data_IF_094679713682
#
_entry.id   IF_094679713682
#
_cell.length_a   1.000
_cell.length_b   1.000
_cell.length_c   1.000
_cell.angle_alpha   90.00
_cell.angle_beta   90.00
_cell.angle_gamma   90.00
#
_symmetry.space_group_name_H-M   'P 1'
#
loop_
_entity.id
_entity.type
_entity.pdbx_description
1 polymer ?
#
# COMPACT_ATOMS: atom_id res chain seq x y z
N UNK A 1 -1.78 -23.59 0.19
CA UNK A 1 -1.05 -22.62 -0.17
C UNK A 1 -1.16 -21.29 1.03
N UNK A 2 -2.36 -20.84 0.88
CA UNK A 2 -2.53 -19.93 2.11
C UNK A 2 -1.83 -20.16 3.47
N UNK A 3 -2.33 -21.63 4.08
CA UNK A 3 -1.76 -21.36 5.07
C UNK A 3 0.01 -21.68 5.94
N UNK A 4 0.72 -21.89 4.47
CA UNK A 4 2.10 -21.90 4.28
C UNK A 4 2.65 -20.53 4.82
N UNK A 5 2.28 -19.56 3.61
CA UNK A 5 2.32 -18.39 3.50
C UNK A 5 2.12 -17.57 4.74
N UNK A 6 1.15 -17.97 5.45
CA UNK A 6 0.92 -17.35 6.44
C UNK A 6 2.23 -17.91 7.53
N UNK A 7 2.27 -18.89 7.42
CA UNK A 7 3.18 -19.71 8.18
C UNK A 7 4.61 -18.88 8.28
N UNK A 8 5.17 -18.36 7.13
CA UNK A 8 5.91 -17.58 6.77
C UNK A 8 6.16 -16.30 7.09
N UNK A 9 4.81 -15.42 6.47
CA UNK A 9 4.54 -14.40 7.76
C UNK A 9 4.35 -14.35 8.74
N UNK A 10 4.57 -15.34 9.74
CA UNK A 10 4.16 -15.25 11.27
C UNK A 10 4.97 -13.95 12.28
N UNK A 11 6.54 -14.09 11.61
CA UNK A 11 7.01 -13.07 12.48
C UNK A 11 6.56 -11.53 12.39
N UNK A 12 5.94 -11.25 11.57
CA UNK A 12 5.42 -9.95 11.29
C UNK A 12 3.85 -9.99 12.08
N UNK A 13 3.27 -10.51 12.29
CA UNK A 13 2.11 -11.27 13.18
C UNK A 13 2.20 -11.17 14.24
N UNK A 14 3.61 -11.42 14.96
CA UNK A 14 3.39 -11.58 15.92
C UNK A 14 4.24 -10.06 16.43
N UNK A 15 4.59 -9.53 15.59
CA UNK A 15 5.15 -7.78 16.20
C UNK A 15 3.70 -7.45 15.93
N UNK A 16 2.99 -7.53 14.60
CA UNK A 16 1.34 -6.63 14.62
C UNK A 16 0.76 -6.77 16.10
N UNK A 17 0.57 -8.66 16.39
CA UNK A 17 0.02 -8.42 17.59
C UNK A 17 0.44 -7.65 18.95
N UNK A 18 1.95 -7.63 18.70
CA UNK A 18 2.41 -6.46 19.51
C UNK A 18 2.27 -5.20 20.00
N UNK A 19 2.07 -4.27 18.73
CA UNK A 19 1.24 -3.35 18.38
C UNK A 19 0.13 -2.95 18.69
N UNK A 20 -0.90 -4.26 18.95
CA UNK A 20 -2.13 -3.91 19.63
C UNK A 20 -2.16 -3.65 20.78
N UNK A 21 -1.72 -4.72 21.40
CA UNK A 21 -1.16 -4.92 22.77
C UNK A 21 -0.70 -4.12 23.33
N UNK A 22 0.67 -3.30 22.88
CA UNK A 22 0.80 -1.94 23.18
C UNK A 22 -0.23 -0.83 23.37
N UNK A 23 -0.40 -0.97 22.43
CA UNK A 23 -1.78 0.13 22.08
C UNK A 23 -2.78 0.48 22.73
N UNK A 24 -3.65 -0.84 22.96
CA UNK A 24 -4.41 -0.69 24.32
C UNK A 24 -3.44 -0.75 25.63
N UNK A 25 -2.11 -1.16 25.73
CA UNK A 25 -1.44 -0.68 27.30
C UNK A 25 -1.07 0.91 27.68
N UNK A 26 -1.22 1.58 26.26
CA UNK A 26 -0.85 3.31 26.53
C UNK A 26 -1.95 4.09 26.70
N UNK A 27 -3.27 3.52 26.39
CA UNK A 27 -4.56 3.62 26.67
C UNK A 27 -5.59 3.00 27.96
N UNK A 28 -4.66 2.39 28.72
CA UNK A 28 -5.18 1.83 29.90
C UNK A 28 -5.08 3.31 31.06
N UNK A 29 -4.36 3.97 31.53
CA UNK A 29 -3.69 5.12 32.35
C UNK A 29 -5.07 6.16 31.98
N UNK A 30 -5.57 6.18 30.35
CA UNK A 30 -6.56 7.24 30.35
C UNK A 30 -8.22 6.59 30.27
N UNK A 31 -8.32 5.74 31.00
CA UNK A 31 -9.62 5.03 30.72
C UNK A 31 -10.33 5.39 32.41
N UNK A 32 -9.45 5.61 33.12
CA UNK A 32 -10.16 5.82 34.39
C UNK A 32 -10.92 7.86 34.28
N UNK A 33 -10.68 8.45 33.32
CA UNK A 33 -11.14 9.94 33.08
C UNK A 33 -12.45 9.88 31.78
N UNK A 34 -12.78 8.79 31.48
CA UNK A 34 -14.08 8.61 30.54
C UNK A 34 -13.74 7.69 29.33
N UNK A 35 -15.19 7.57 28.84
CA UNK A 35 -15.25 5.96 27.60
C UNK A 35 -15.09 6.81 26.29
N UNK A 36 -14.70 8.39 25.94
CA UNK A 36 -14.72 9.44 24.75
C UNK A 36 -13.14 8.62 24.23
N UNK A 37 -12.00 8.78 25.23
CA UNK A 37 -10.79 8.03 24.47
C UNK A 37 -10.99 6.77 24.23
N UNK A 38 -11.91 6.18 24.43
CA UNK A 38 -12.00 4.56 23.50
C UNK A 38 -12.55 4.95 21.98
N UNK A 39 -13.30 5.74 22.02
CA UNK A 39 -14.02 6.35 20.93
C UNK A 39 -12.89 6.95 19.83
N UNK A 40 -11.97 7.45 20.45
CA UNK A 40 -11.06 8.35 19.60
C UNK A 40 -10.12 7.14 19.51
N UNK A 41 -9.74 5.87 20.22
CA UNK A 41 -8.54 4.69 20.03
C UNK A 41 -9.10 4.01 19.09
N UNK A 42 -10.81 3.93 18.74
CA UNK A 42 -11.41 2.75 17.93
C UNK A 42 -11.30 3.94 16.23
N UNK A 43 -11.58 4.85 16.32
CA UNK A 43 -11.34 5.37 15.15
C UNK A 43 -9.89 5.60 14.81
N UNK A 44 -8.68 5.96 15.66
CA UNK A 44 -7.55 5.80 14.92
C UNK A 44 -7.74 4.60 14.72
N UNK A 45 -7.55 3.61 15.20
CA UNK A 45 -7.58 2.13 14.54
C UNK A 45 -8.37 1.62 13.05
N UNK A 46 -9.73 2.33 13.14
CA UNK A 46 -10.74 2.26 12.21
C UNK A 46 -9.66 3.32 10.68
N UNK A 47 -9.16 4.22 10.83
CA UNK A 47 -8.15 4.96 9.96
C UNK A 47 -7.07 4.56 9.61
N UNK A 48 -5.98 3.66 10.11
CA UNK A 48 -4.96 3.05 9.83
C UNK A 48 -5.73 1.16 9.30
N UNK A 49 -6.75 0.78 9.37
CA UNK A 49 -7.45 -0.33 8.40
C UNK A 49 -7.84 0.25 7.47
N UNK A 50 -8.66 1.90 7.64
CA UNK A 50 -9.34 2.67 6.19
C UNK A 50 -8.21 2.31 4.85
N UNK A 51 -6.84 3.18 5.82
CA UNK A 51 -5.85 3.63 4.81
C UNK A 51 -5.04 2.77 4.41
N UNK A 52 -4.82 1.39 4.98
CA UNK A 52 -4.02 0.45 4.03
C UNK A 52 -4.78 -0.10 3.23
N UNK A 53 -6.14 -0.06 2.52
CA UNK A 53 -6.69 0.37 1.43
C UNK A 53 -6.47 1.43 0.49
N UNK A 54 -5.40 2.23 0.65
CA UNK A 54 -5.63 3.38 -0.25
C UNK A 54 -4.78 2.79 -1.78
N UNK A 55 -5.10 3.03 -2.89
CA UNK A 55 -4.95 2.08 -3.98
C UNK A 55 -3.51 2.45 -4.26
N UNK A 56 -2.79 3.56 -3.42
CA UNK A 56 -1.04 3.90 -3.78
C UNK A 56 -0.48 2.49 -3.38
N UNK A 57 -1.17 2.30 -1.79
CA UNK A 57 -0.22 0.78 -0.84
C UNK A 57 -0.87 0.08 -1.58
N UNK A 58 -2.20 -0.46 -1.75
CA UNK A 58 -2.06 -1.83 -2.72
C UNK A 58 -1.43 -1.62 -4.17
N UNK A 59 -1.22 -1.04 -5.06
CA UNK A 59 -0.29 -0.64 -6.09
C UNK A 59 0.91 -0.93 -5.23
N UNK A 60 1.43 -0.20 -4.91
CA UNK A 60 3.24 -0.22 -4.56
C UNK A 60 3.20 -1.51 -3.71
N UNK A 61 2.30 -2.43 -3.10
CA UNK A 61 2.74 -3.49 -2.32
C UNK A 61 2.45 -4.67 -3.23
N UNK A 62 1.50 -4.75 -4.16
CA UNK A 62 1.15 -5.82 -4.86
C UNK A 62 2.29 -5.85 -6.22
N UNK A 63 2.59 -4.79 -6.50
CA UNK A 63 3.76 -4.76 -7.63
C UNK A 63 5.22 -5.12 -6.95
N UNK A 64 5.40 -4.20 -5.69
CA UNK A 64 6.57 -5.16 -5.52
C UNK A 64 6.94 -6.58 -4.98
N UNK A 65 5.57 -7.18 -4.48
CA UNK A 65 5.60 -8.22 -3.80
C UNK A 65 6.13 -8.97 -5.39
N UNK A 66 5.26 -9.00 -6.18
CA UNK A 66 5.37 -9.50 -7.41
C UNK A 66 6.69 -9.67 -8.37
N UNK A 67 7.53 -8.46 -8.23
CA UNK A 67 8.94 -8.28 -8.54
C UNK A 67 9.93 -9.12 -8.29
N UNK A 68 9.31 -8.98 -6.64
CA UNK A 68 10.45 -10.23 -5.65
C UNK A 68 10.29 -11.72 -5.94
N UNK A 69 9.05 -12.09 -6.84
CA UNK A 69 8.56 -13.06 -6.34
C UNK A 69 9.24 -13.77 -8.02
N UNK A 70 9.04 -12.62 -8.71
CA UNK A 70 10.10 -12.83 -10.10
C UNK A 70 11.41 -13.39 -9.72
N UNK A 71 12.11 -12.31 -9.15
CA UNK A 71 13.76 -12.39 -8.92
C UNK A 71 14.09 -13.57 -8.24
N UNK A 72 12.77 -14.53 -7.46
CA UNK A 72 13.04 -15.68 -6.43
C UNK A 72 13.62 -15.02 -5.18
N UNK A 73 13.50 -13.63 -5.09
CA UNK A 73 13.38 -13.09 -3.25
C UNK A 73 12.42 -13.03 -2.42
N UNK A 74 12.66 -13.09 -1.13
CA UNK A 74 11.89 -12.72 0.30
C UNK A 74 10.46 -11.54 -0.27
N UNK A 75 9.38 -11.64 -0.18
CA UNK A 75 8.59 -11.16 -0.77
C UNK A 75 7.35 -10.97 0.51
N UNK A 76 7.56 -11.93 1.68
CA UNK A 76 6.55 -11.57 2.70
C UNK A 76 5.89 -10.58 3.54
N UNK A 77 7.10 -9.85 3.78
CA UNK A 77 7.52 -8.71 4.92
C UNK A 77 7.16 -7.38 4.27
N UNK A 78 6.79 -7.28 2.96
CA UNK A 78 6.73 -6.14 1.67
C UNK A 78 5.52 -5.55 2.24
N UNK A 79 4.44 -5.60 2.48
CA UNK A 79 3.59 -5.16 3.28
C UNK A 79 3.60 -4.06 4.87
N UNK A 80 4.26 -5.32 5.42
CA UNK A 80 4.76 -5.09 6.66
C UNK A 80 5.92 -3.41 6.98
N UNK A 81 6.60 -3.93 5.87
CA UNK A 81 7.70 -3.00 5.97
C UNK A 81 7.65 -1.54 5.59
N UNK A 82 6.25 -1.69 4.09
CA UNK A 82 5.59 -0.60 3.85
C UNK A 82 5.06 0.28 5.00
N UNK A 83 3.95 -0.16 5.95
CA UNK A 83 2.99 -0.06 6.51
C UNK A 83 3.76 0.81 8.11
N UNK A 84 4.89 -0.15 8.30
CA UNK A 84 6.09 0.52 9.57
C UNK A 84 6.30 1.82 8.91
N UNK A 85 6.92 1.61 7.88
CA UNK A 85 7.66 3.24 7.07
C UNK A 85 6.80 4.37 7.38
N UNK A 86 5.46 4.14 6.56
CA UNK A 86 4.56 5.22 6.97
C UNK A 86 4.32 5.56 8.07
N UNK A 87 3.67 4.59 9.20
CA UNK A 87 3.42 4.83 10.48
C UNK A 87 4.39 5.80 11.31
N UNK A 88 6.00 5.50 10.87
CA UNK A 88 7.30 6.07 11.64
C UNK A 88 6.76 7.62 10.96
N UNK A 89 6.30 8.49 9.97
CA UNK A 89 5.57 9.69 9.80
C UNK A 89 4.58 9.98 10.83
N UNK A 90 3.41 9.06 10.82
CA UNK A 90 2.92 9.16 11.27
C UNK A 90 3.13 9.38 13.35
N UNK A 91 3.98 8.68 13.48
CA UNK A 91 3.65 8.91 14.84
C UNK A 91 5.00 9.82 15.42
N UNK A 92 5.59 9.91 14.32
CA UNK A 92 6.72 11.57 14.64
C UNK A 92 6.15 12.42 14.39
N UNK A 93 5.08 12.65 13.82
CA UNK A 93 4.10 13.67 14.11
C UNK A 93 3.27 14.12 15.39
N UNK A 94 2.61 13.42 15.50
CA UNK A 94 2.31 12.87 16.87
C UNK A 94 3.33 13.15 18.12
N UNK A 95 4.16 12.85 17.99
CA UNK A 95 5.37 13.22 18.90
C UNK A 95 5.61 14.41 19.21
N UNK A 96 5.71 15.30 17.57
CA UNK A 96 5.79 16.54 17.12
C UNK A 96 4.80 17.47 18.15
N UNK A 97 3.64 17.16 17.92
CA UNK A 97 2.30 17.25 18.66
C UNK A 97 1.90 17.35 19.87
N UNK A 98 2.74 16.69 20.40
CA UNK A 98 2.62 16.15 22.18
C UNK A 98 3.81 16.94 22.58
N UNK A 99 4.37 17.35 21.89
CA UNK A 99 5.74 18.50 22.33
C UNK A 99 5.54 19.81 22.16
N UNK A 100 4.98 20.24 21.44
CA UNK A 100 4.64 21.76 20.90
C UNK A 100 3.37 22.08 21.21
N UNK A 101 2.56 21.42 21.38
CA UNK A 101 0.61 21.75 22.11
C UNK A 101 0.27 22.53 20.79
N UNK A 102 -0.39 23.67 21.45
CA UNK A 102 -1.13 24.76 20.95
C UNK A 102 -0.67 25.23 19.97
N UNK A 103 1.13 25.45 20.39
CA UNK A 103 1.50 25.91 18.86
C UNK A 103 2.09 25.81 18.16
N UNK A 104 1.93 24.18 17.62
CA UNK A 104 1.89 23.35 16.59
C UNK A 104 1.06 23.65 15.32
N UNK A 105 -0.34 24.04 15.69
CA UNK A 105 -1.24 24.57 14.84
C UNK A 105 -0.74 24.86 13.27
N UNK A 106 0.25 26.15 13.66
CA UNK A 106 0.36 27.16 12.47
C UNK A 106 1.56 26.37 11.91
N UNK A 107 2.70 25.48 12.34
CA UNK A 107 3.60 24.85 11.68
C UNK A 107 2.95 23.84 11.54
N UNK A 108 1.58 22.96 11.94
CA UNK A 108 1.06 21.80 10.86
C UNK A 108 0.93 21.85 9.58
N UNK A 109 0.17 23.00 9.92
CA UNK A 109 -0.25 23.59 8.26
C UNK A 109 1.02 23.95 6.88
N UNK A 110 1.97 24.23 7.26
CA UNK A 110 3.16 24.41 6.70
C UNK A 110 3.76 23.10 6.48
N UNK A 111 3.80 22.26 7.15
CA UNK A 111 4.54 20.87 7.22
C UNK A 111 3.80 19.60 6.38
N UNK A 112 2.94 20.10 6.54
CA UNK A 112 1.29 19.45 5.88
C UNK A 112 1.31 19.52 4.41
N UNK A 113 1.31 20.74 4.36
CA UNK A 113 1.24 21.15 2.61
C UNK A 113 2.42 21.17 2.03
N UNK A 114 4.09 20.79 3.23
CA UNK A 114 5.14 20.59 1.68
C UNK A 114 5.27 19.47 1.53
N UNK A 115 5.22 18.39 2.83
CA UNK A 115 5.22 16.95 3.09
C UNK A 115 4.22 16.27 1.64
N UNK A 116 3.01 16.84 1.77
CA UNK A 116 2.24 16.69 1.37
C UNK A 116 2.39 16.59 -0.42
N UNK A 117 2.96 17.31 -0.61
CA UNK A 117 3.52 17.95 -2.22
C UNK A 117 4.83 17.15 -2.09
N UNK A 118 5.61 16.64 -1.23
CA UNK A 118 6.63 15.66 -1.77
C UNK A 118 6.19 14.40 -1.66
N UNK A 119 5.47 13.76 -1.07
CA UNK A 119 5.29 12.77 -0.80
C UNK A 119 4.05 12.22 -1.89
N UNK A 120 2.88 12.99 -2.13
CA UNK A 120 2.07 13.20 -3.63
C UNK A 120 3.37 12.47 -4.85
N UNK A 121 4.44 13.50 -5.01
CA UNK A 121 5.33 13.38 -6.35
C UNK A 121 6.09 12.05 -6.02
N UNK A 122 6.30 11.51 -4.83
CA UNK A 122 7.27 10.69 -4.40
C UNK A 122 6.11 9.26 -4.85
N UNK A 123 5.07 9.34 -4.89
CA UNK A 123 4.33 7.99 -4.70
C UNK A 123 3.89 8.27 -6.28
N UNK A 124 3.34 9.28 -6.64
CA UNK A 124 3.03 9.07 -7.76
C UNK A 124 4.16 8.58 -9.03
N UNK A 125 5.65 9.01 -8.59
CA UNK A 125 6.68 8.78 -9.49
C UNK A 125 6.82 7.64 -9.25
N UNK A 126 6.84 6.53 -8.36
CA UNK A 126 7.14 5.21 -7.59
C UNK A 126 5.81 4.71 -8.47
N UNK A 127 4.97 5.11 -8.55
CA UNK A 127 3.89 3.93 -9.21
C UNK A 127 3.97 4.47 -10.75
N UNK A 128 4.10 5.51 -11.40
CA UNK A 128 4.65 5.51 -13.06
C UNK A 128 5.03 5.03 -13.35
N UNK A 129 6.69 4.93 -12.37
CA UNK A 129 7.84 4.05 -13.02
C UNK A 129 7.69 3.09 -12.91
N UNK A 130 6.57 2.18 -11.78
CA UNK A 130 6.73 0.62 -11.41
C UNK A 130 5.66 0.06 -12.35
N UNK A 131 4.58 0.85 -13.05
CA UNK A 131 3.73 0.53 -13.66
C UNK A 131 4.70 0.31 -15.38
N UNK A 132 5.61 1.48 -15.84
CA UNK A 132 6.36 1.67 -16.81
C UNK A 132 6.91 0.15 -17.10
N UNK A 133 7.78 -0.21 -16.08
CA UNK A 133 8.61 -1.83 -16.12
C UNK A 133 7.53 -2.83 -16.46
N UNK A 134 6.13 -2.95 -15.81
CA UNK A 134 5.33 -3.81 -15.80
C UNK A 134 5.03 -4.19 -17.15
N UNK A 135 5.05 -2.62 -17.89
CA UNK A 135 4.35 -2.76 -19.08
C UNK A 135 5.18 -3.25 -20.33
N UNK A 136 6.52 -2.86 -19.61
CA UNK A 136 7.83 -3.31 -20.66
C UNK A 136 7.85 -5.23 -20.64
N UNK A 137 7.67 -5.55 -19.26
CA UNK A 137 7.76 -6.79 -19.40
C UNK A 137 6.21 -8.09 -19.92
N UNK A 138 5.31 -7.01 -19.66
CA UNK A 138 4.23 -7.35 -20.03
C UNK A 138 4.20 -7.40 -22.34
N UNK A 139 4.90 -6.31 -22.69
CA UNK A 139 5.29 -6.57 -24.23
C UNK A 139 5.97 -7.13 -24.74
N UNK A 140 7.01 -7.81 -23.40
CA UNK A 140 7.97 -8.74 -23.84
C UNK A 140 7.62 -9.92 -23.57
N UNK A 141 6.35 -10.71 -23.11
CA UNK A 141 6.00 -11.30 -22.82
C UNK A 141 4.94 -11.95 -23.73
N UNK A 142 3.70 -10.94 -24.00
CA UNK A 142 2.60 -11.18 -25.71
C UNK A 142 3.69 -11.16 -26.80
N UNK A 143 5.19 -10.61 -26.88
CA UNK A 143 5.46 -10.98 -28.00
C UNK A 143 6.42 -12.18 -28.21
N UNK A 144 6.84 -12.76 -27.01
CA UNK A 144 7.70 -13.80 -27.03
C UNK A 144 6.93 -14.80 -27.55
N UNK A 145 5.52 -14.90 -28.08
CA UNK A 145 5.29 -16.15 -28.47
C UNK A 145 5.55 -15.98 -30.07
N UNK A 146 6.09 -14.96 -30.69
CA UNK A 146 6.99 -14.59 -31.85
C UNK A 146 8.19 -14.97 -31.28
N UNK A 147 8.89 -14.97 -32.06
CA UNK A 147 9.97 -16.45 -32.31
C UNK A 147 11.24 -15.59 -32.33
N UNK A 148 10.96 -14.24 -32.15
CA UNK A 148 11.81 -13.07 -31.94
C UNK A 148 12.15 -12.81 -30.93
N UNK A 149 13.71 -12.85 -30.44
CA UNK A 149 14.21 -11.92 -29.49
C UNK A 149 13.70 -10.56 -29.74
N UNK A 150 13.48 -9.85 -28.65
CA UNK A 150 13.63 -8.20 -28.90
C UNK A 150 14.88 -7.72 -28.77
N UNK A 151 15.42 -7.79 -29.89
CA UNK A 151 16.33 -6.47 -29.71
C UNK A 151 15.99 -5.20 -29.83
N UNK A 152 15.13 -4.55 -30.37
CA UNK A 152 14.66 -3.46 -30.44
C UNK A 152 13.81 -3.02 -28.90
N UNK A 153 13.98 -3.12 -27.73
CA UNK A 153 13.96 -2.32 -26.68
C UNK A 153 13.99 -1.41 -26.47
N UNK A 154 15.13 -0.97 -26.88
CA UNK A 154 15.72 0.45 -26.86
C UNK A 154 16.57 1.10 -25.79
N UNK A 155 17.09 2.01 -25.58
CA UNK A 155 17.70 2.57 -24.20
C UNK A 155 16.34 2.43 -23.34
N UNK A 156 15.28 2.63 -23.66
CA UNK A 156 14.18 2.92 -22.45
C UNK A 156 14.58 1.64 -21.61
N UNK A 157 14.03 0.46 -22.40
CA UNK A 157 14.08 -0.79 -21.67
C UNK A 157 15.25 -0.85 -20.91
N UNK A 158 16.46 -0.86 -21.17
CA UNK A 158 17.68 -0.66 -20.08
C UNK A 158 17.60 0.10 -19.08
N UNK A 159 17.10 1.74 -19.26
CA UNK A 159 17.42 2.78 -18.65
C UNK A 159 16.26 2.24 -17.70
N UNK A 160 14.87 1.91 -17.48
CA UNK A 160 13.96 1.49 -16.78
C UNK A 160 14.43 -0.06 -16.26
N UNK A 161 14.85 -0.63 -16.90
CA UNK A 161 15.88 -1.93 -15.92
C UNK A 161 16.63 -1.46 -14.75
N UNK A 162 17.44 -0.32 -15.05
CA UNK A 162 18.19 0.72 -14.31
C UNK A 162 17.50 1.00 -12.92
N UNK A 163 16.56 2.21 -12.99
CA UNK A 163 16.11 2.61 -12.31
C UNK A 163 15.25 1.78 -11.41
N UNK A 164 15.03 0.50 -12.12
CA UNK A 164 14.77 -0.79 -10.93
C UNK A 164 15.31 -1.70 -10.75
N UNK A 165 16.42 -1.58 -10.62
CA UNK A 165 17.94 -2.41 -10.35
C UNK A 165 17.59 -2.11 -8.45
N UNK A 166 17.03 -1.06 -8.20
CA UNK A 166 16.70 -0.52 -6.75
C UNK A 166 15.96 -1.30 -5.61
N UNK A 167 14.66 -1.74 -5.83
CA UNK A 167 14.19 -2.87 -5.08
C UNK A 167 14.54 -4.34 -5.39
N UNK A 168 15.48 -4.73 -4.80
CA UNK A 168 16.16 -6.30 -4.23
C UNK A 168 15.71 -6.22 -3.01
N UNK A 169 15.44 -6.07 -1.85
CA UNK A 169 14.96 -6.49 -0.56
C UNK A 169 13.39 -5.88 -0.20
N UNK A 170 13.04 -6.90 0.83
CA UNK A 170 11.39 -6.22 1.37
C UNK A 170 11.70 -5.29 2.27
N UNK A 171 13.23 -5.22 2.91
CA UNK A 171 13.39 -4.38 3.65
C UNK A 171 13.14 -2.48 3.05
N UNK A 172 13.17 -2.99 1.92
CA UNK A 172 13.57 -1.01 1.14
C UNK A 172 11.94 -0.78 1.19
N UNK A 173 11.05 -1.42 1.58
CA UNK A 173 9.75 -0.77 1.77
C UNK A 173 9.14 -0.01 2.63
N UNK A 174 10.59 -0.51 4.05
CA UNK A 174 10.48 0.96 4.76
C UNK A 174 10.36 1.88 4.26
N UNK A 175 11.75 2.95 3.00
CA UNK A 175 11.94 3.88 2.98
C UNK A 175 10.80 4.37 2.13
N UNK A 176 10.42 3.48 1.42
CA UNK A 176 9.25 3.85 0.10
C UNK A 176 7.96 3.90 0.99
N UNK A 177 7.73 3.59 1.95
CA UNK A 177 6.54 3.50 2.75
C UNK A 177 6.33 5.46 3.52
N UNK A 178 7.64 5.09 4.09
CA UNK A 178 8.38 6.37 4.99
C UNK A 178 8.18 7.71 4.14
N UNK A 179 8.69 7.59 2.89
CA UNK A 179 8.23 8.53 1.88
C UNK A 179 6.87 9.00 1.05
N UNK A 180 5.83 7.38 1.33
CA UNK A 180 4.50 7.71 1.29
C UNK A 180 3.43 8.46 2.33
N UNK A 181 4.00 8.13 3.51
CA UNK A 181 3.58 9.17 4.84
C UNK A 181 4.03 10.13 5.07
N UNK A 182 4.92 10.69 3.94
CA UNK A 182 4.91 12.41 4.08
C UNK A 182 3.64 12.96 3.43
N UNK A 183 3.05 12.40 3.34
CA UNK A 183 2.09 13.04 2.49
C UNK A 183 1.00 13.76 3.69
N UNK A 184 1.12 13.28 4.53
CA UNK A 184 0.59 14.23 6.02
C UNK A 184 -0.70 14.26 6.20
N UNK A 185 -2.18 14.05 5.60
CA UNK A 185 -3.62 13.78 5.10
C UNK A 185 -3.80 12.71 6.52
N UNK A 186 -3.43 11.97 6.85
CA UNK A 186 -3.20 10.63 7.51
C UNK A 186 -2.76 11.33 9.06
N UNK A 187 -1.46 11.97 8.88
CA UNK A 187 -1.14 11.96 9.97
C UNK A 187 -1.76 13.51 10.81
N UNK A 188 -2.35 14.41 10.19
CA UNK A 188 -2.82 15.47 10.25
C UNK A 188 -4.20 15.12 11.23
N UNK A 189 -5.03 14.21 10.56
CA UNK A 189 -6.22 13.06 10.82
C UNK A 189 -5.92 12.44 12.59
N UNK A 190 -5.30 11.62 12.61
CA UNK A 190 -4.15 11.38 13.92
C UNK A 190 -4.21 12.20 14.51
N UNK A 191 -3.32 13.34 14.30
CA UNK A 191 -3.05 14.45 14.94
C UNK A 191 -4.27 15.41 15.81
N UNK A 192 -5.65 15.68 14.70
CA UNK A 192 -6.55 16.40 15.06
C UNK A 192 -7.47 15.42 16.23
N UNK A 193 -7.47 13.92 16.34
CA UNK A 193 -7.76 13.22 17.12
C UNK A 193 -6.99 13.22 18.40
N UNK A 194 -5.55 13.14 18.32
CA UNK A 194 -4.62 13.42 19.86
C UNK A 194 -5.32 15.23 19.86
N UNK A 195 -5.45 16.22 19.70
CA UNK A 195 -5.52 17.46 20.32
C UNK A 195 -6.93 17.53 20.63
N UNK A 196 -7.54 17.38 19.95
CA UNK A 196 -9.15 16.86 20.64
C UNK A 196 -9.48 16.33 21.66
N UNK A 197 -8.61 15.04 21.89
CA UNK A 197 -8.80 14.39 22.96
C UNK A 197 -8.04 15.25 24.47
N UNK A 198 -6.62 16.11 23.53
CA UNK A 198 -6.26 16.95 25.03
C UNK A 198 -6.90 18.19 25.34
N UNK A 199 -7.42 18.57 24.64
CA UNK A 199 -8.37 19.71 24.71
C UNK A 199 -9.84 19.32 25.16
N UNK A 200 -10.48 18.26 24.72
CA UNK A 200 -11.79 17.96 25.20
C UNK A 200 -11.72 17.70 26.71
N UNK A 201 -11.14 17.02 27.20
CA UNK A 201 -10.93 16.26 28.70
C UNK A 201 -10.73 17.48 30.07
N UNK A 202 -11.31 18.23 30.13
CA UNK A 202 -11.36 19.35 31.05
C UNK A 202 -10.28 19.22 32.34
N UNK A 203 -9.68 17.62 32.25
CA UNK A 203 -8.64 17.19 33.11
C UNK A 203 -7.11 16.67 32.46
N UNK A 204 -6.39 16.83 32.36
CA UNK A 204 -4.84 16.66 32.28
C UNK A 204 -4.88 14.96 31.81
N UNK A 205 -5.34 14.59 30.41
CA UNK A 205 -4.82 13.16 30.34
C UNK A 205 -3.63 12.67 30.10
N UNK A 206 -2.94 11.53 30.61
CA UNK A 206 -1.65 11.30 30.71
C UNK A 206 -0.83 11.41 29.53
N UNK A 207 -0.06 11.85 28.76
CA UNK A 207 0.89 12.31 27.49
C UNK A 207 0.90 11.02 26.94
N UNK A 208 1.06 9.71 27.78
CA UNK A 208 1.34 8.47 27.58
C UNK A 208 0.45 7.78 26.82
N UNK A 209 -1.15 8.14 27.22
CA UNK A 209 -1.91 7.56 26.42
C UNK A 209 -1.99 8.24 25.22
N UNK A 210 -1.71 9.84 24.67
CA UNK A 210 -1.69 10.27 23.04
C UNK A 210 -1.47 9.15 22.59
N UNK A 211 -0.07 8.50 22.58
CA UNK A 211 0.95 7.46 21.97
C UNK A 211 0.36 6.44 21.32
N UNK A 212 -1.07 6.05 22.43
CA UNK A 212 -1.75 4.96 21.72
C UNK A 212 -2.48 5.27 20.12
N UNK A 213 -2.86 6.50 20.05
CA UNK A 213 -3.72 6.76 18.82
C UNK A 213 -2.31 6.27 17.54
N UNK A 214 -1.33 6.66 17.36
CA UNK A 214 -0.57 6.28 15.95
C UNK A 214 0.10 4.89 16.53
N UNK A 215 -0.31 4.23 17.18
CA UNK A 215 -0.02 3.00 17.53
C UNK A 215 -0.83 2.24 16.90
N UNK A 216 -1.82 2.19 17.67
CA UNK A 216 -3.04 1.64 16.98
C UNK A 216 -3.38 1.52 15.40
N UNK A 217 -3.41 3.01 15.29
CA UNK A 217 -3.41 3.41 13.46
C UNK A 217 -2.20 2.49 12.96
N UNK A 218 -1.33 2.21 13.28
CA UNK A 218 -0.14 1.34 12.95
C UNK A 218 -0.40 -0.06 12.99
N UNK A 219 -0.84 -0.64 14.31
CA UNK A 219 -1.48 -1.83 13.85
C UNK A 219 -2.41 -2.23 13.17
N UNK A 220 -3.18 -1.37 12.84
CA UNK A 220 -4.24 -1.53 12.09
C UNK A 220 -3.94 -1.79 10.39
N UNK A 221 -3.08 -0.58 10.15
CA UNK A 221 -2.68 -0.62 8.94
C UNK A 221 -1.36 -1.48 8.82
N UNK A 222 -0.59 -1.78 9.63
CA UNK A 222 0.51 -2.95 9.43
C UNK A 222 -0.06 -4.67 9.17
N UNK A 223 -1.53 -4.82 9.79
CA UNK A 223 -2.67 -5.56 9.70
C UNK A 223 -2.53 -5.95 8.56
N UNK A 224 -3.28 -4.77 7.74
CA UNK A 224 -4.10 -5.07 6.30
C UNK A 224 -3.25 -5.11 5.28
N UNK A 225 -2.19 -4.30 5.07
CA UNK A 225 -0.89 -4.45 4.30
C UNK A 225 -0.50 -5.66 4.56
N UNK A 226 -0.06 -6.71 5.30
CA UNK A 226 0.68 -8.04 5.83
C UNK A 226 -0.13 -8.76 5.07
N UNK A 227 -1.58 -8.47 5.41
CA UNK A 227 -2.60 -9.31 4.95
C UNK A 227 -2.73 -9.38 3.15
N UNK A 228 -2.78 -8.05 3.08
CA UNK A 228 -2.74 -8.38 1.30
C UNK A 228 -0.96 -8.80 0.71
N UNK A 229 0.06 -8.42 1.27
CA UNK A 229 1.25 -8.85 0.81
C UNK A 229 1.24 -10.35 0.91
N UNK A 230 1.05 -11.12 1.78
CA UNK A 230 0.42 -12.63 1.82
C UNK A 230 -0.32 -12.81 1.17
N UNK A 231 -1.53 -12.21 1.31
CA UNK A 231 -2.28 -12.75 -0.19
C UNK A 231 -2.22 -12.61 -1.83
N UNK A 232 -1.67 -11.61 -2.17
CA UNK A 232 -0.70 -11.62 -3.53
C UNK A 232 0.68 -12.53 -3.59
N UNK A 233 1.49 -13.07 -2.19
CA UNK A 233 2.60 -14.33 -2.07
C UNK A 233 1.74 -14.88 -2.57
N UNK A 234 0.56 -15.28 -2.03
CA UNK A 234 -0.53 -16.64 -2.09
C UNK A 234 -0.69 -16.73 -3.67
N UNK A 235 -1.34 -15.72 -4.24
CA UNK A 235 -1.91 -16.18 -5.22
C UNK A 235 -0.98 -16.17 -6.35
N UNK A 236 0.11 -15.36 -6.75
CA UNK A 236 1.29 -15.76 -7.43
C UNK A 236 2.45 -16.48 -7.58
N UNK A 237 2.39 -17.20 -6.54
CA UNK A 237 3.13 -18.67 -5.83
C UNK A 237 2.20 -19.20 -6.56
N UNK A 238 0.62 -19.69 -6.43
CA UNK A 238 -0.46 -20.76 -6.92
C UNK A 238 0.19 -20.68 -8.33
N UNK A 239 -0.19 -19.41 -9.10
CA UNK A 239 -0.29 -19.49 -10.87
C UNK A 239 1.33 -19.91 -10.93
N UNK A 240 2.65 -19.69 -10.95
CA UNK A 240 3.56 -20.48 -11.42
C UNK A 240 3.54 -21.28 -10.79
N UNK A 241 2.87 -22.75 -10.04
CA UNK A 241 2.99 -23.74 -10.10
C UNK A 241 2.40 -24.60 -10.83
N UNK A 242 1.23 -23.53 -11.61
CA UNK A 242 0.35 -24.27 -12.25
C UNK A 242 0.97 -23.88 -13.91
N UNK A 243 1.47 -24.41 -14.76
CA UNK A 243 2.28 -24.54 -15.56
C UNK A 243 1.45 -24.10 -16.81
N UNK A 244 0.17 -24.93 -16.75
CA UNK A 244 -1.00 -24.37 -17.94
C UNK A 244 -1.72 -23.21 -18.01
N UNK A 245 -2.14 -22.66 -16.25
CA UNK A 245 -2.58 -21.03 -16.27
C UNK A 245 -1.34 -20.18 -16.34
N UNK A 246 0.21 -20.25 -16.02
CA UNK A 246 0.74 -19.91 -15.63
C UNK A 246 0.86 -18.50 -16.00
N UNK A 247 1.52 -18.55 -17.85
CA UNK A 247 1.29 -17.31 -18.83
C UNK A 247 -0.02 -16.44 -19.02
N UNK A 248 -1.45 -17.27 -18.82
CA UNK A 248 -2.65 -16.05 -19.01
C UNK A 248 -2.45 -15.67 -17.67
N UNK A 249 -2.47 -16.07 -16.59
CA UNK A 249 -2.31 -15.68 -15.32
C UNK A 249 -1.93 -14.47 -14.95
N UNK A 250 0.25 -14.63 -15.43
CA UNK A 250 0.91 -13.81 -15.62
C UNK A 250 0.61 -12.51 -16.25
N UNK A 251 0.00 -12.56 -17.67
CA UNK A 251 -0.32 -11.25 -18.42
C UNK A 251 -1.58 -10.56 -17.63
N UNK A 252 -2.75 -11.50 -17.25
CA UNK A 252 -3.77 -10.77 -16.43
C UNK A 252 -3.80 -9.78 -15.41
N UNK A 253 -2.92 -10.50 -14.51
CA UNK A 253 -2.39 -9.60 -13.14
C UNK A 253 -1.36 -8.47 -13.22
N UNK A 254 -0.45 -8.69 -14.82
CA UNK A 254 0.11 -8.11 -15.19
C UNK A 254 -0.51 -6.75 -15.72
N UNK A 255 -1.55 -7.15 -16.49
CA UNK A 255 -2.38 -5.81 -17.32
C UNK A 255 -2.86 -4.98 -16.11
N UNK A 256 -3.29 -5.67 -15.05
CA UNK A 256 -4.64 -5.05 -13.90
C UNK A 256 -3.08 -4.21 -13.50
N UNK A 257 -2.03 -5.22 -12.99
CA UNK A 257 -0.73 -4.05 -12.44
C UNK A 257 -0.13 -2.83 -13.10
N UNK A 258 -0.82 -2.81 -14.37
CA UNK A 258 0.10 -1.42 -15.43
C UNK A 258 -1.01 -0.29 -15.10
N UNK A 259 -2.32 -1.16 -15.40
CA UNK A 259 -3.30 -0.43 -15.61
C UNK A 259 -3.65 0.65 -14.34
N UNK A 260 -3.27 -0.28 -13.28
CA UNK A 260 -3.65 0.30 -11.79
C UNK A 260 -2.85 1.51 -11.37
N UNK A 261 -1.58 1.06 -11.66
CA UNK A 261 -0.25 2.00 -11.45
C UNK A 261 -0.45 3.30 -12.04
N UNK A 262 -0.92 3.25 -13.34
CA UNK A 262 -0.68 4.77 -14.29
C UNK A 262 -2.35 5.05 -13.68
N UNK A 263 -3.13 4.42 -13.43
CA UNK A 263 -4.32 5.31 -13.24
C UNK A 263 -4.00 6.03 -11.89
N UNK A 264 -3.75 5.37 -10.99
CA UNK A 264 -3.35 5.52 -9.41
C UNK A 264 -2.56 7.02 -9.69
N UNK A 265 -1.28 6.63 -10.22
CA UNK A 265 0.24 7.65 -10.13
C UNK A 265 0.06 9.11 -10.69
N UNK A 266 -0.73 8.19 -12.36
CA UNK A 266 -1.72 9.35 -12.63
C UNK A 266 -2.78 10.77 -12.28
N UNK A 267 -3.86 10.09 -11.53
CA UNK A 267 -4.45 11.11 -10.87
C UNK A 267 -3.50 11.36 -10.03
N UNK A 268 -2.60 10.98 -8.76
CA UNK A 268 -2.35 11.67 -8.32
C UNK A 268 -1.08 13.03 -8.45
N UNK A 269 -0.57 12.78 -9.09
CA UNK A 269 0.05 13.57 -10.05
C UNK A 269 -0.73 14.49 -10.78
N UNK A 270 -1.88 14.66 -11.52
CA UNK A 270 -2.69 15.26 -12.24
C UNK A 270 -3.30 16.54 -10.63
N UNK A 271 -4.27 15.16 -10.10
CA UNK A 271 -4.59 16.38 -8.96
C UNK A 271 -3.63 17.35 -8.06
N UNK A 272 -2.16 16.50 -7.82
CA UNK A 272 -1.35 17.70 -7.39
C UNK A 272 -1.00 19.18 -8.22
N UNK A 273 -1.23 19.02 -9.59
CA UNK A 273 -1.03 19.91 -10.64
C UNK A 273 -2.36 20.91 -10.39
N UNK A 274 -3.33 19.94 -10.61
CA UNK A 274 -4.71 21.04 -10.28
C UNK A 274 -4.97 21.62 -8.98
N UNK A 275 -4.49 21.28 -7.95
CA UNK A 275 -4.48 22.05 -6.78
C UNK A 275 -3.34 23.43 -6.75
N UNK A 276 -1.84 22.76 -7.23
CA UNK A 276 -0.91 23.91 -7.50
C UNK A 276 -1.01 24.75 -7.90
N UNK A 277 -1.45 24.63 -9.25
CA UNK A 277 -1.76 25.90 -10.29
C UNK A 277 -3.41 26.10 -10.40
N UNK A 278 -4.59 26.00 -9.61
CA UNK A 278 -5.47 26.31 -8.92
C UNK A 278 -6.42 25.96 -10.87
N UNK A 279 -5.96 25.13 -11.28
CA UNK A 279 -6.55 24.67 -12.95
C UNK A 279 -7.95 24.42 -13.00
N UNK A 280 -8.93 24.97 -13.48
CA UNK A 280 -10.39 25.17 -13.92
C UNK A 280 -10.43 24.40 -15.20
N UNK A 281 -11.68 23.91 -15.31
CA UNK A 281 -11.96 23.35 -16.84
C UNK A 281 -12.51 22.25 -16.55
N UNK A 282 -14.00 21.96 -17.85
CA UNK A 282 -14.15 20.71 -17.82
C UNK A 282 -13.95 18.88 -17.80
N UNK A 283 -11.91 19.19 -18.00
CA UNK A 283 -11.36 18.22 -18.01
C UNK A 283 -10.75 18.08 -16.28
N UNK A 284 -10.82 19.14 -15.94
CA UNK A 284 -9.73 19.08 -14.63
C UNK A 284 -11.52 19.03 -13.57
N UNK A 285 -11.99 19.40 -13.89
CA UNK A 285 -13.46 18.94 -12.89
C UNK A 285 -14.12 17.40 -12.69
N UNK A 286 -13.81 16.76 -14.35
CA UNK A 286 -13.90 15.32 -14.31
C UNK A 286 -13.05 14.70 -13.29
N UNK A 287 -11.78 15.04 -13.35
CA UNK A 287 -10.47 14.38 -12.31
C UNK A 287 -11.17 14.64 -10.38
N UNK A 288 -11.55 15.95 -10.24
CA UNK A 288 -11.85 15.94 -9.09
C UNK A 288 -13.17 15.36 -8.90
N UNK A 289 -14.38 14.77 -9.81
CA UNK A 289 -15.09 13.90 -8.98
C UNK A 289 -15.23 12.96 -8.57
N UNK A 290 -13.90 12.42 -8.92
CA UNK A 290 -13.31 11.04 -8.61
C UNK A 290 -12.97 11.15 -7.18
N UNK A 291 -13.82 10.34 -5.77
CA UNK A 291 -12.86 10.72 -4.66
C UNK A 291 -12.01 9.21 -4.77
N UNK A 292 -10.89 9.56 -4.05
CA UNK A 292 -9.66 8.57 -4.29
C UNK A 292 -9.82 7.84 -3.01
N UNK A 293 -10.66 7.71 -2.08
CA UNK A 293 -11.23 6.71 -0.89
C UNK A 293 -11.63 5.69 -1.32
N UNK A 294 -12.97 5.78 -2.54
CA UNK A 294 -13.26 4.49 -2.67
C UNK A 294 -12.64 4.32 -3.58
N UNK A 295 -11.40 4.85 -4.62
CA UNK A 295 -10.25 4.21 -5.35
C UNK A 295 -10.29 2.71 -5.28
N UNK A 296 -9.47 2.70 -3.75
CA UNK A 296 -8.77 1.67 -2.89
C UNK A 296 -9.85 0.56 -3.35
N UNK A 297 -10.88 0.80 -2.62
CA UNK A 297 -12.09 -0.24 -1.99
C UNK A 297 -12.24 -1.07 -3.73
N UNK A 298 -12.61 -0.49 -4.43
CA UNK A 298 -12.74 -0.32 -5.74
C UNK A 298 -12.15 -1.66 -6.48
N UNK A 299 -10.94 -0.92 -6.70
CA UNK A 299 -9.29 -1.75 -6.76
C UNK A 299 -9.37 -2.98 -6.39
N UNK A 300 -9.50 -3.19 -4.84
CA UNK A 300 -9.76 -4.80 -4.02
C UNK A 300 -10.87 -5.68 -5.35
N UNK A 301 -11.84 -5.12 -4.91
CA UNK A 301 -12.93 -5.64 -5.56
C UNK A 301 -12.73 -6.03 -7.23
N UNK A 302 -12.61 -5.06 -7.66
CA UNK A 302 -12.16 -5.15 -8.72
C UNK A 302 -11.01 -6.57 -9.43
N UNK A 303 -9.87 -6.49 -8.55
CA UNK A 303 -8.79 -7.77 -8.43
C UNK A 303 -9.47 -9.03 -8.10
N UNK A 304 -10.82 -8.68 -7.16
CA UNK A 304 -11.20 -9.97 -6.35
C UNK A 304 -12.26 -10.76 -7.61
N UNK A 305 -12.74 -10.41 -7.71
CA UNK A 305 -14.00 -10.38 -9.44
C UNK A 305 -12.70 -10.75 -10.70
N UNK A 306 -11.87 -9.98 -10.72
CA UNK A 306 -11.46 -10.74 -11.85
C UNK A 306 -10.27 -12.06 -11.74
N UNK A 307 -9.84 -12.47 -10.37
CA UNK A 307 -9.24 -13.75 -9.89
C UNK A 307 -10.61 -14.58 -9.81
N UNK A 308 -11.74 -14.43 -9.81
CA UNK A 308 -12.99 -15.18 -9.97
C UNK A 308 -13.18 -15.69 -10.82
N UNK A 309 -13.36 -15.08 -12.35
CA UNK A 309 -13.60 -14.82 -13.37
C UNK A 309 -12.44 -15.73 -13.74
N UNK A 310 -11.21 -15.45 -13.82
CA UNK A 310 -10.10 -16.05 -14.49
C UNK A 310 -10.33 -17.53 -13.55
N UNK A 311 -10.45 -18.20 -12.49
CA UNK A 311 -10.54 -19.20 -11.49
C UNK A 311 -11.56 -20.17 -12.05
N UNK A 312 -13.40 -19.37 -12.77
CA UNK A 312 -13.91 -19.84 -13.33
C UNK A 312 -13.90 -20.05 -14.39
N UNK A 313 -13.29 -19.28 -15.33
CA UNK A 313 -12.99 -19.70 -16.41
C UNK A 313 -12.20 -20.69 -17.14
N UNK A 314 -10.69 -20.85 -16.15
CA UNK A 314 -9.34 -21.91 -16.53
C UNK A 314 -10.44 -23.43 -15.40
N UNK A 315 -11.54 -23.66 -15.11
CA UNK A 315 -11.74 -24.44 -14.09
C UNK A 315 -11.65 -25.81 -15.03
N UNK A 316 -11.99 -26.20 -16.95
CA UNK A 316 -11.23 -27.37 -17.33
C UNK A 316 -9.81 -27.11 -17.18
N UNK A 317 -8.36 -26.39 -17.00
CA UNK A 317 -7.64 -26.66 -16.83
C UNK A 317 -6.84 -27.46 -15.83
N UNK A 318 -8.11 -26.91 -14.60
CA UNK A 318 -7.54 -27.42 -13.27
C UNK A 318 -8.10 -29.47 -13.12
N UNK A 319 -8.71 -29.26 -13.65
CA UNK A 319 -8.98 -30.90 -14.12
C UNK A 319 -8.48 -32.05 -14.52
N UNK A 320 -7.67 -31.84 -15.60
CA UNK A 320 -7.32 -32.82 -15.89
C UNK A 320 -5.35 -33.11 -15.50
N UNK A 321 -5.76 -34.78 -15.09
CA UNK A 321 -3.92 -34.73 -14.44
C UNK A 321 -3.19 -34.28 -15.63
N UNK A 322 -2.33 -34.15 -14.95
CA UNK A 322 -0.59 -33.79 -15.32
C UNK A 322 -0.01 -34.83 -17.03
N UNK A 323 -0.77 -35.86 -16.62
CA UNK A 323 -0.16 -37.32 -17.27
C UNK A 323 -0.43 -37.16 -18.53
N UNK A 324 -1.08 -36.46 -19.48
CA UNK A 324 -1.40 -36.62 -20.90
C UNK A 324 -0.52 -36.03 -21.94
N UNK A 325 0.13 -34.71 -21.47
CA UNK A 325 1.04 -34.65 -22.64
C UNK A 325 2.58 -35.05 -22.57
N UNK A 326 3.27 -36.02 -21.88
CA UNK A 326 4.53 -36.85 -22.52
C UNK A 326 4.53 -37.82 -23.74
N UNK A 327 3.23 -38.11 -24.25
CA UNK A 327 3.37 -39.13 -25.32
C UNK A 327 2.37 -38.32 -26.63
N UNK A 328 3.17 -37.51 -27.52
CA UNK A 328 2.80 -37.89 -28.70
C UNK A 328 4.02 -36.70 -29.29
#
# INVERSE_FOLDING_TARGET
MWKSELKKATNFFVIIIFLHVLGILLLLPALYKGNSIIGMAIIAYSLGLRHAFDSDHIVAIDNTVRKLIEKGKNSQGVGFYFSLGHSTVVFAMIVLIALIGKTAKHGMESFSTIGGIIGTIVSSTFLIIIGLTNLLYLIKVLRSHEDKQPENLGFIYRFTQRLFTFIDSQKQLYIIGFLFGLGFDTASEIGLIALSTVTATSQSIPLVSIFAFPVLFAAGMSLMDTLDSTFMNTNYKWAMENSRIRNSYNVLITSISVITAFLIGGYQLLSLLIESYNLQGPFWNLIQVVNFDYLGICLVAFFIISLIVFVVWNRNAFKEPLTKSIEK
#
